data_IF_912885507911
#
_entry.id   IF_912885507911
#
_cell.length_a   1.000
_cell.length_b   1.000
_cell.length_c   1.000
_cell.angle_alpha   90.00
_cell.angle_beta   90.00
_cell.angle_gamma   90.00
#
_symmetry.space_group_name_H-M   'P 1'
#
loop_
_entity.id
_entity.type
_entity.pdbx_description
1 polymer ?
#
# COMPACT_ATOMS: atom_id res chain seq x y z
N UNK A 1 48.49 -64.69 -22.46
CA UNK A 1 49.64 -64.79 -23.40
C UNK A 1 50.13 -63.37 -23.52
N UNK A 2 51.29 -62.51 -23.12
CA UNK A 2 52.19 -61.75 -23.21
C UNK A 2 51.77 -60.40 -22.98
N UNK A 3 52.33 -59.86 -21.76
CA UNK A 3 52.55 -58.68 -21.50
C UNK A 3 54.19 -57.84 -22.24
N UNK A 4 54.31 -56.65 -23.19
CA UNK A 4 55.08 -56.01 -21.96
C UNK A 4 54.44 -54.57 -22.31
N UNK A 5 54.26 -53.92 -21.09
CA UNK A 5 55.32 -52.82 -20.57
C UNK A 5 55.60 -51.56 -21.58
N UNK A 6 55.47 -50.47 -21.21
CA UNK A 6 56.63 -49.72 -21.08
C UNK A 6 56.32 -48.13 -21.29
N UNK A 7 56.55 -47.79 -20.15
CA UNK A 7 56.96 -46.35 -19.70
C UNK A 7 55.31 -44.91 -19.68
N UNK A 8 56.01 -44.26 -18.07
CA UNK A 8 55.46 -43.11 -17.52
C UNK A 8 56.66 -42.21 -18.54
N UNK A 9 56.25 -40.99 -18.66
CA UNK A 9 56.86 -40.05 -17.51
C UNK A 9 56.11 -39.00 -17.06
N UNK A 10 56.51 -38.84 -15.83
CA UNK A 10 55.14 -38.05 -15.05
C UNK A 10 55.73 -36.10 -15.69
N UNK A 11 54.98 -35.11 -15.80
CA UNK A 11 54.80 -34.00 -15.89
C UNK A 11 53.86 -33.36 -15.23
N UNK A 12 54.55 -33.09 -13.78
CA UNK A 12 53.97 -31.65 -13.06
C UNK A 12 53.92 -30.38 -14.03
N UNK A 13 52.61 -29.97 -14.09
CA UNK A 13 52.44 -28.51 -14.75
C UNK A 13 51.23 -27.56 -13.43
N UNK A 14 52.18 -26.77 -12.81
CA UNK A 14 51.30 -26.13 -11.39
C UNK A 14 50.86 -24.73 -12.49
N UNK A 15 49.71 -24.62 -13.51
CA UNK A 15 49.20 -23.67 -14.11
C UNK A 15 48.22 -22.77 -12.93
N UNK A 16 49.01 -21.24 -12.49
CA UNK A 16 48.08 -20.48 -12.13
C UNK A 16 47.15 -20.20 -12.20
N UNK A 17 46.07 -20.06 -11.19
CA UNK A 17 44.64 -19.45 -11.91
C UNK A 17 44.99 -17.95 -11.82
N UNK A 18 45.43 -17.31 -13.01
CA UNK A 18 44.97 -16.25 -13.44
C UNK A 18 43.96 -15.95 -13.31
N UNK A 19 42.71 -15.51 -12.41
CA UNK A 19 41.70 -14.95 -12.41
C UNK A 19 41.99 -13.88 -13.07
N UNK A 20 41.58 -13.46 -13.99
CA UNK A 20 41.43 -11.78 -15.27
C UNK A 20 39.60 -11.71 -14.19
N UNK A 21 39.82 -11.20 -13.03
CA UNK A 21 38.67 -10.43 -12.63
C UNK A 21 38.49 -9.20 -13.89
N UNK A 22 37.38 -9.59 -14.45
CA UNK A 22 36.44 -8.76 -15.31
C UNK A 22 35.87 -7.82 -14.38
N UNK A 23 36.86 -6.55 -14.26
CA UNK A 23 36.28 -5.92 -13.11
C UNK A 23 34.51 -5.36 -13.82
N UNK A 24 33.82 -6.00 -13.70
CA UNK A 24 32.34 -5.50 -14.27
C UNK A 24 31.81 -4.56 -12.88
N UNK A 25 32.31 -3.07 -13.12
CA UNK A 25 31.98 -1.97 -12.69
C UNK A 25 30.29 -2.19 -12.67
N UNK A 26 29.34 -2.37 -11.33
CA UNK A 26 28.29 -2.61 -11.22
C UNK A 26 28.07 -1.61 -12.24
N UNK A 27 27.03 -1.27 -12.97
CA UNK A 27 25.98 -0.49 -13.22
C UNK A 27 25.41 0.31 -12.28
N UNK A 28 26.11 1.47 -12.25
CA UNK A 28 25.40 2.69 -10.89
C UNK A 28 23.88 2.15 -11.40
N UNK A 29 23.12 1.64 -10.48
CA UNK A 29 21.31 1.71 -10.68
C UNK A 29 21.13 3.13 -10.48
N UNK A 30 19.56 3.34 -10.94
CA UNK A 30 19.35 4.47 -11.12
C UNK A 30 19.34 5.54 -9.87
N UNK A 31 19.32 7.14 -9.93
CA UNK A 31 19.61 8.13 -9.46
C UNK A 31 18.39 7.43 -7.88
N UNK A 32 19.10 7.19 -7.16
CA UNK A 32 18.34 7.12 -5.72
C UNK A 32 17.18 8.35 -5.39
N UNK A 33 16.07 7.76 -5.75
CA UNK A 33 14.83 8.69 -4.77
C UNK A 33 14.62 9.14 -3.51
N UNK A 34 15.42 10.00 -3.03
CA UNK A 34 15.23 9.91 -2.09
C UNK A 34 13.93 10.76 -1.68
N UNK A 35 13.25 9.79 -0.88
CA UNK A 35 12.10 10.89 -0.58
C UNK A 35 12.79 11.16 0.96
N UNK A 36 12.61 12.47 1.24
CA UNK A 36 12.28 12.97 2.33
C UNK A 36 11.42 13.47 3.09
N UNK A 37 10.25 12.91 3.10
CA UNK A 37 8.98 13.32 3.47
C UNK A 37 8.44 13.07 5.36
N UNK A 38 8.43 14.26 5.67
CA UNK A 38 8.13 14.62 6.67
C UNK A 38 6.91 13.24 7.27
N UNK A 39 7.07 12.59 8.81
CA UNK A 39 6.18 11.58 8.68
C UNK A 39 5.20 12.22 9.03
N UNK A 40 4.02 11.65 9.07
CA UNK A 40 2.51 12.15 9.53
C UNK A 40 2.36 12.51 11.00
N UNK A 41 1.74 13.13 11.61
CA UNK A 41 1.63 13.40 12.78
C UNK A 41 0.65 11.93 13.32
N UNK A 42 0.60 11.68 14.75
CA UNK A 42 -0.33 11.15 15.36
C UNK A 42 -1.71 11.06 15.09
N UNK A 43 -2.38 9.88 14.85
CA UNK A 43 -2.11 9.02 15.20
C UNK A 43 -1.61 7.74 13.53
N UNK A 44 -0.85 8.61 13.15
CA UNK A 44 -0.12 7.78 11.41
C UNK A 44 0.74 8.03 11.44
N UNK A 45 1.74 8.40 12.74
CA UNK A 45 3.36 8.00 13.19
C UNK A 45 4.28 7.00 12.29
N UNK A 46 3.25 6.24 12.20
CA UNK A 46 3.86 5.08 11.52
C UNK A 46 3.39 4.41 10.23
N UNK A 47 2.76 5.30 9.44
CA UNK A 47 2.77 5.23 7.99
C UNK A 47 3.90 5.77 7.66
N UNK A 48 4.34 4.93 6.49
CA UNK A 48 5.41 5.11 5.37
C UNK A 48 5.05 6.17 4.68
N UNK A 49 5.17 7.33 4.51
CA UNK A 49 4.85 8.47 3.74
C UNK A 49 5.39 8.55 1.88
N UNK A 50 6.61 7.87 2.36
CA UNK A 50 7.59 7.99 1.05
C UNK A 50 6.89 6.20 0.16
N UNK A 51 6.27 5.52 0.88
CA UNK A 51 5.09 4.66 -0.19
C UNK A 51 3.66 5.09 -0.39
N UNK A 52 3.39 5.31 -1.33
CA UNK A 52 2.10 5.30 -2.29
C UNK A 52 0.85 4.08 -1.72
N UNK A 53 1.45 2.40 -1.60
CA UNK A 53 1.01 1.83 -1.26
C UNK A 53 0.44 1.75 -0.01
N UNK A 54 1.13 2.28 1.27
CA UNK A 54 1.17 2.46 2.60
C UNK A 54 0.07 3.24 3.21
N UNK A 55 0.29 4.60 2.63
CA UNK A 55 -0.40 6.05 2.19
C UNK A 55 -1.69 5.36 1.85
N UNK A 56 -2.57 4.90 1.04
CA UNK A 56 -3.79 4.51 0.37
C UNK A 56 -3.72 3.37 1.24
N UNK A 57 -3.37 2.31 1.91
CA UNK A 57 -3.61 1.68 3.16
C UNK A 57 -4.29 1.73 4.40
N UNK A 58 -3.14 3.09 4.61
CA UNK A 58 -3.66 3.77 5.53
C UNK A 58 -5.15 4.38 5.38
N UNK A 59 -5.11 5.26 4.70
CA UNK A 59 -6.01 6.38 4.34
C UNK A 59 -7.12 5.94 3.83
N UNK A 60 -7.61 4.79 3.37
CA UNK A 60 -8.36 3.66 3.21
C UNK A 60 -8.91 3.06 4.18
N UNK A 61 -8.02 2.56 4.98
CA UNK A 61 -8.43 2.19 6.90
C UNK A 61 -9.14 3.14 7.24
N UNK A 62 -8.69 4.58 7.94
CA UNK A 62 -8.70 5.41 8.54
C UNK A 62 -10.52 6.26 7.77
N UNK A 63 -10.58 6.35 6.67
CA UNK A 63 -11.85 6.31 5.99
C UNK A 63 -13.03 5.49 5.82
N UNK A 64 -12.18 3.96 6.45
CA UNK A 64 -13.75 2.92 6.61
C UNK A 64 -13.63 2.43 8.02
N UNK A 65 -12.75 3.41 9.04
CA UNK A 65 -12.51 2.84 10.63
C UNK A 65 -14.09 3.31 11.20
N UNK A 66 -14.73 2.75 11.13
CA UNK A 66 -16.65 2.50 11.65
C UNK A 66 -16.89 2.78 12.98
N UNK A 67 -16.92 3.72 13.56
CA UNK A 67 -17.41 3.53 15.25
C UNK A 67 -18.57 4.01 15.72
N UNK A 68 -19.95 3.03 14.61
CA UNK A 68 -20.94 3.59 15.06
C UNK A 68 -21.42 4.13 16.48
N UNK A 69 -20.58 3.39 17.46
CA UNK A 69 -21.46 3.86 19.32
C UNK A 69 -20.78 5.83 19.08
N UNK A 70 -19.57 6.03 18.64
CA UNK A 70 -18.53 7.42 18.67
C UNK A 70 -19.04 8.35 17.84
N UNK A 71 -19.38 7.91 16.49
CA UNK A 71 -19.48 8.35 15.20
C UNK A 71 -21.14 8.89 14.89
N UNK A 72 -21.65 10.23 14.70
CA UNK A 72 -22.92 10.16 14.10
C UNK A 72 -23.29 10.00 12.86
N UNK A 73 -22.25 9.92 12.35
CA UNK A 73 -22.07 8.84 10.63
C UNK A 73 -20.95 8.69 10.33
N UNK A 74 -21.00 8.10 8.71
CA UNK A 74 -19.38 7.83 7.80
C UNK A 74 -18.83 8.99 8.12
N UNK A 75 -19.14 9.97 7.73
CA UNK A 75 -18.03 11.29 7.52
C UNK A 75 -17.22 11.44 8.82
N UNK A 76 -17.66 11.25 10.14
CA UNK A 76 -16.43 10.90 10.77
C UNK A 76 -15.37 10.43 10.95
N UNK A 77 -15.07 9.57 10.18
CA UNK A 77 -13.95 7.91 9.87
C UNK A 77 -13.40 8.92 8.74
N UNK A 78 -14.36 9.70 8.08
CA UNK A 78 -13.08 10.81 6.79
C UNK A 78 -13.11 11.48 7.73
N UNK A 79 -13.76 12.64 8.19
CA UNK A 79 -12.59 13.67 8.83
C UNK A 79 -11.37 13.43 9.67
N UNK A 80 -11.28 11.85 10.05
CA UNK A 80 -9.81 11.77 11.00
C UNK A 80 -9.09 11.14 9.95
N UNK A 81 -9.56 10.80 8.79
CA UNK A 81 -8.25 10.30 7.78
C UNK A 81 -7.69 11.50 6.87
N UNK A 82 -8.59 13.22 7.34
CA UNK A 82 -7.69 14.09 6.72
C UNK A 82 -6.71 14.51 6.64
N UNK A 83 -5.60 13.84 7.47
CA UNK A 83 -3.78 14.00 7.18
C UNK A 83 -3.50 13.07 6.03
N UNK A 84 -4.12 12.28 5.46
CA UNK A 84 -3.52 11.07 4.88
C UNK A 84 -4.12 12.03 3.24
N UNK A 85 -4.94 12.89 3.17
CA UNK A 85 -5.07 12.92 1.95
C UNK A 85 -4.82 14.81 1.47
N UNK A 86 -4.87 14.52 -0.05
CA UNK A 86 -4.47 15.95 -0.56
C UNK A 86 -6.03 16.99 0.24
N UNK A 87 -5.27 18.38 0.30
CA UNK A 87 -6.30 19.35 1.07
C UNK A 87 -7.61 19.60 -0.08
N UNK A 88 -7.51 19.60 -1.22
CA UNK A 88 -8.54 19.56 -2.15
C UNK A 88 -9.56 18.31 -1.91
N UNK A 89 -9.10 16.92 -2.09
CA UNK A 89 -9.83 15.86 -1.91
C UNK A 89 -10.52 15.90 -0.75
N UNK A 90 -9.64 15.97 0.52
CA UNK A 90 -10.64 16.31 2.07
C UNK A 90 -11.79 17.24 2.03
N UNK A 91 -11.68 18.64 0.82
CA UNK A 91 -12.88 19.62 0.89
C UNK A 91 -13.81 19.10 0.08
N UNK A 92 -14.14 18.29 -1.04
CA UNK A 92 -14.60 18.09 -1.75
C UNK A 92 -15.40 16.53 -1.15
N UNK A 93 -14.71 15.96 -1.01
CA UNK A 93 -15.43 14.01 -0.85
C UNK A 93 -16.09 13.75 0.65
N UNK A 94 -16.21 14.55 1.35
CA UNK A 94 -16.63 14.48 2.60
C UNK A 94 -18.28 13.58 2.64
N UNK A 95 -18.60 14.80 2.27
CA UNK A 95 -20.30 14.56 1.57
C UNK A 95 -20.59 13.25 1.06
N UNK A 96 -19.49 12.80 -0.23
CA UNK A 96 -19.74 11.36 -0.56
C UNK A 96 -19.64 9.79 0.24
N UNK A 97 -18.33 10.76 1.39
CA UNK A 97 -18.34 9.41 2.41
C UNK A 97 -19.57 8.63 3.14
N UNK A 98 -20.86 9.16 2.88
CA UNK A 98 -22.04 8.78 3.18
C UNK A 98 -22.66 7.44 2.08
N UNK A 99 -21.98 7.56 0.69
CA UNK A 99 -22.13 6.40 -0.28
C UNK A 99 -21.52 5.18 -0.70
N UNK A 100 -19.82 5.30 0.14
CA UNK A 100 -19.21 5.01 -0.38
C UNK A 100 -18.98 3.22 0.37
N UNK A 101 -19.35 2.62 1.50
CA UNK A 101 -19.48 1.51 1.88
C UNK A 101 -21.13 1.49 1.59
N UNK A 102 -21.44 0.02 0.89
CA UNK A 102 -23.42 -0.17 0.98
C UNK A 102 -23.40 -0.51 2.11
N UNK A 103 -23.83 0.54 2.90
CA UNK A 103 -24.66 0.47 4.35
C UNK A 103 -25.93 0.81 4.67
N UNK A 104 -26.69 0.72 4.90
CA UNK A 104 -27.92 1.18 4.54
C UNK A 104 -28.10 2.37 6.77
N UNK A 105 -28.86 3.07 6.26
CA UNK A 105 -29.48 3.94 7.40
C UNK A 105 -29.53 3.32 8.85
N UNK A 106 -30.47 2.21 8.05
CA UNK A 106 -31.34 1.60 9.17
C UNK A 106 -29.98 0.67 9.86
N UNK A 107 -29.03 -0.27 9.02
CA UNK A 107 -27.96 -1.11 9.87
C UNK A 107 -27.03 -0.12 10.53
N UNK A 108 -26.67 1.37 9.82
CA UNK A 108 -25.56 1.93 11.16
C UNK A 108 -26.55 2.70 12.40
N UNK A 109 -27.74 2.51 12.15
CA UNK A 109 -28.71 3.14 13.33
C UNK A 109 -28.62 1.89 14.61
N UNK A 110 -28.81 0.67 13.53
CA UNK A 110 -29.05 -0.52 14.37
C UNK A 110 -27.58 -0.65 15.30
N UNK A 111 -26.76 -0.55 14.37
CA UNK A 111 -24.81 -0.61 15.09
C UNK A 111 -24.63 0.25 16.38
N UNK A 112 -24.98 1.28 16.39
CA UNK A 112 -24.78 2.56 17.17
C UNK A 112 -25.95 2.12 18.33
N UNK A 113 -27.35 1.68 18.46
CA UNK A 113 -27.84 1.60 19.61
C UNK A 113 -27.21 0.05 19.88
N UNK A 114 -26.82 -0.46 19.31
CA UNK A 114 -26.40 -1.84 20.54
C UNK A 114 -24.58 -1.91 20.42
N UNK A 115 -24.10 -0.37 20.50
CA UNK A 115 -22.60 -0.50 20.38
C UNK A 115 -21.99 -1.68 19.48
N UNK A 116 -21.94 -1.97 18.65
CA UNK A 116 -21.72 -2.98 17.57
C UNK A 116 -20.36 -2.61 17.23
N UNK A 117 -19.11 -3.84 17.66
CA UNK A 117 -18.02 -3.18 16.85
C UNK A 117 -18.12 -3.47 15.54
N UNK A 118 -17.50 -2.61 14.32
CA UNK A 118 -17.04 -3.24 13.28
C UNK A 118 -15.20 -3.08 13.18
N UNK A 119 -14.76 -4.13 12.39
CA UNK A 119 -13.55 -4.43 12.52
C UNK A 119 -13.20 -4.45 11.06
N UNK A 120 -12.71 -3.32 10.47
CA UNK A 120 -12.22 -2.92 8.83
C UNK A 120 -10.74 -3.97 8.67
N UNK A 121 -10.84 -4.17 7.40
CA UNK A 121 -9.74 -4.77 6.93
C UNK A 121 -9.65 -4.65 5.70
N UNK A 122 -8.19 -3.88 5.28
CA UNK A 122 -7.71 -3.23 4.22
C UNK A 122 -6.38 -4.25 3.72
N UNK A 123 -6.94 -4.36 1.74
CA UNK A 123 -5.84 -5.15 1.25
C UNK A 123 -5.58 -5.00 0.09
N UNK A 124 -4.92 -4.22 -0.51
CA UNK A 124 -4.01 -4.42 -2.27
C UNK A 124 -4.56 -5.36 -2.81
N UNK A 125 -5.00 -5.52 -3.71
CA UNK A 125 -5.22 -6.43 -4.81
C UNK A 125 -4.80 -6.45 -6.01
N UNK A 126 -4.25 -7.31 -6.81
CA UNK A 126 -3.46 -7.17 -7.98
C UNK A 126 -4.28 -6.84 -9.48
N UNK A 127 -4.88 -6.39 -8.93
CA UNK A 127 -5.96 -5.75 -10.67
C UNK A 127 -5.42 -4.71 -11.14
N UNK A 128 -5.29 -5.04 -12.56
CA UNK A 128 -5.26 -4.02 -13.49
C UNK A 128 -5.20 -2.35 -13.39
N UNK A 129 -4.47 -1.61 -12.90
CA UNK A 129 -4.33 -0.27 -12.93
C UNK A 129 -3.33 0.70 -14.00
N UNK A 130 -3.41 1.71 -14.06
CA UNK A 130 -2.97 2.59 -14.86
C UNK A 130 -1.11 2.50 -14.73
N UNK A 131 -0.28 2.12 -15.55
CA UNK A 131 1.32 2.49 -14.84
C UNK A 131 1.22 3.74 -14.17
N UNK A 132 2.34 3.29 -13.45
CA UNK A 132 2.51 4.37 -11.84
C UNK A 132 3.63 5.51 -12.66
N UNK A 133 3.46 6.63 -12.52
CA UNK A 133 4.20 7.39 -12.50
C UNK A 133 4.71 8.66 -11.11
N UNK A 134 6.35 8.89 -11.51
CA UNK A 134 6.70 9.27 -9.99
C UNK A 134 6.33 10.24 -9.44
N UNK A 135 5.06 10.46 -9.78
CA UNK A 135 3.67 11.49 -8.88
C UNK A 135 2.76 11.08 -8.52
N UNK A 136 2.58 10.41 -9.38
CA UNK A 136 0.93 9.64 -9.70
C UNK A 136 1.08 8.40 -9.28
N UNK A 137 0.08 7.33 -8.83
CA UNK A 137 -0.13 6.07 -7.92
C UNK A 137 -1.71 5.56 -7.81
N UNK A 138 -2.11 4.59 -8.64
CA UNK A 138 -3.51 4.19 -8.84
C UNK A 138 -3.32 2.96 -7.75
N UNK A 139 -4.02 2.00 -7.38
CA UNK A 139 -4.67 0.96 -6.94
C UNK A 139 -5.72 0.70 -6.85
N UNK A 140 -6.22 -1.16 -6.97
CA UNK A 140 -7.14 -1.20 -6.50
C UNK A 140 -7.00 -2.00 -4.55
N UNK A 141 -8.15 -1.29 -3.98
CA UNK A 141 -8.32 -2.04 -2.89
C UNK A 141 -9.27 -2.75 -2.20
N UNK A 142 -9.48 -4.19 -1.91
CA UNK A 142 -10.36 -4.65 -1.10
C UNK A 142 -10.74 -4.46 0.19
N UNK A 143 -11.72 -3.68 0.48
CA UNK A 143 -12.36 -3.69 1.81
C UNK A 143 -13.52 -4.15 2.57
N UNK A 144 -12.83 -4.84 3.68
CA UNK A 144 -14.27 -6.05 4.31
C UNK A 144 -14.46 -5.05 5.47
N UNK A 145 -15.97 -4.85 5.57
CA UNK A 145 -16.61 -4.44 6.87
C UNK A 145 -16.85 -5.11 7.70
N UNK A 146 -16.49 -5.83 9.41
CA UNK A 146 -17.22 -7.28 10.10
C UNK A 146 -17.69 -6.32 11.35
N UNK A 147 -19.12 -6.03 11.05
CA UNK A 147 -19.55 -5.85 12.38
C UNK A 147 -19.49 -7.45 13.12
N UNK A 148 -19.57 -7.16 14.81
CA UNK A 148 -19.47 -8.20 15.28
C UNK A 148 -20.66 -9.07 15.16
N UNK A 149 -20.44 -10.54 14.90
CA UNK A 149 -22.03 -11.30 14.89
C UNK A 149 -22.73 -11.51 13.95
N UNK A 150 -22.25 -10.42 12.88
CA UNK A 150 -22.97 -10.72 11.26
C UNK A 150 -22.14 -10.91 10.32
N UNK A 151 -23.05 -11.21 8.98
CA UNK A 151 -21.93 -11.37 7.87
C UNK A 151 -21.34 -9.69 8.03
N UNK A 152 -20.25 -10.68 7.08
CA UNK A 152 -19.12 -9.54 6.58
C UNK A 152 -19.15 -8.43 4.89
N UNK A 153 -19.49 -7.08 4.95
CA UNK A 153 -19.16 -6.46 3.96
C UNK A 153 -18.34 -5.87 3.11
N UNK A 154 -17.95 -6.68 2.19
CA UNK A 154 -16.63 -6.71 0.76
C UNK A 154 -17.29 -5.50 -0.27
N UNK A 155 -16.47 -4.70 -0.58
CA UNK A 155 -16.18 -4.17 -1.54
C UNK A 155 -15.12 -3.50 -2.20
N UNK A 156 -14.57 -2.86 -3.25
CA UNK A 156 -13.59 -2.52 -3.79
C UNK A 156 -13.51 -1.08 -4.18
N UNK A 157 -12.48 -0.40 -3.65
CA UNK A 157 -11.74 1.14 -3.66
C UNK A 157 -10.86 0.98 -4.65
N UNK A 158 -10.99 1.81 -5.47
CA UNK A 158 -9.81 2.49 -6.44
C UNK A 158 -9.55 3.52 -5.42
N UNK A 159 -8.08 3.74 -5.31
CA UNK A 159 -7.71 4.62 -4.59
C UNK A 159 -6.77 5.36 -5.94
N UNK A 160 -6.54 6.96 -5.42
CA UNK A 160 -5.58 7.20 -6.73
C UNK A 160 -4.57 8.22 -5.17
N UNK A 161 -3.36 7.96 -5.19
CA UNK A 161 -2.50 8.84 -4.70
C UNK A 161 -1.48 9.61 -5.36
N UNK A 162 -1.41 10.54 -5.37
CA UNK A 162 -0.52 11.94 -5.28
C UNK A 162 0.63 12.39 -4.59
N UNK A 163 2.19 12.89 -5.22
CA UNK A 163 2.65 13.71 -4.43
C UNK A 163 3.14 14.79 -5.39
N UNK A 164 3.45 16.03 -4.84
CA UNK A 164 4.04 17.37 -5.72
C UNK A 164 5.21 16.93 -6.52
N UNK A 165 6.36 16.06 -6.02
CA UNK A 165 7.85 15.83 -6.03
C UNK A 165 8.24 14.49 -5.77
N UNK A 166 9.06 13.76 -6.17
CA UNK A 166 10.33 13.15 -5.37
C UNK A 166 10.74 13.18 -3.81
N UNK A 167 10.13 14.18 -3.51
CA UNK A 167 11.15 14.22 -1.86
C UNK A 167 9.67 14.51 -0.99
N UNK A 168 8.99 14.66 -1.69
CA UNK A 168 7.14 14.65 -0.83
C UNK A 168 7.00 13.16 -0.47
N UNK A 169 6.14 13.17 -0.02
CA UNK A 169 5.55 12.05 0.79
C UNK A 169 4.19 12.31 -0.35
N UNK A 170 3.59 11.01 0.07
CA UNK A 170 2.36 10.92 -0.81
C UNK A 170 1.28 11.01 -0.26
N UNK A 171 0.12 11.43 -0.32
CA UNK A 171 -1.35 11.92 -0.38
C UNK A 171 -2.71 11.26 -1.31
N UNK A 172 -3.37 11.00 -0.28
CA UNK A 172 -4.76 10.37 -1.14
C UNK A 172 -5.45 11.24 -2.04
N UNK A 173 -5.52 11.33 -3.15
CA UNK A 173 -5.70 12.62 -3.87
C UNK A 173 -7.71 12.38 -4.26
N UNK A 174 -7.73 11.23 -4.76
CA UNK A 174 -9.10 10.66 -5.10
C UNK A 174 -9.71 9.33 -4.64
N UNK A 175 -10.73 9.01 -4.22
CA UNK A 175 -11.16 7.41 -4.27
C UNK A 175 -12.86 7.31 -4.76
N UNK A 176 -12.61 6.20 -5.58
CA UNK A 176 -13.96 5.92 -6.33
C UNK A 176 -14.22 4.47 -5.41
N UNK A 177 -15.66 4.26 -5.34
CA UNK A 177 -16.03 2.63 -4.83
C UNK A 177 -16.94 2.24 -5.78
N UNK A 178 -16.47 0.79 -6.34
CA UNK A 178 -17.83 0.27 -7.28
C UNK A 178 -18.44 -0.65 -6.10
N UNK A 179 -19.60 -0.89 -5.98
CA UNK A 179 -20.43 -1.88 -5.47
C UNK A 179 -21.16 -3.06 -6.35
#
# INVERSE_FOLDING_TARGET
MKIPALLMPATLLAAALTGTACTTSPPNGPGGTSCAAVKFDPPFDAVEACSAEAVLVAAVTAIFDYRPSEQRDQRAAFRSARPLMTGEFATRAEQAALAWAPITTSDWQHWATYATPITTTVRLTGDDHPPDIPTSVQRVLAVELQPAGQPGIGFAVYGHATRTDHEKGWLLADLGVRS
#
